data_IF_762648532954
#
_entry.id   IF_762648532954
#
_cell.length_a   1.000
_cell.length_b   1.000
_cell.length_c   1.000
_cell.angle_alpha   90.00
_cell.angle_beta   90.00
_cell.angle_gamma   90.00
#
_symmetry.space_group_name_H-M   'P 1'
#
loop_
_entity.id
_entity.type
_entity.pdbx_description
1 polymer ?
#
# COMPACT_ATOMS: atom_id res chain seq x y z
N UNK A 1 -20.35 -28.25 19.22
CA UNK A 1 -21.11 -27.42 18.07
C UNK A 1 -20.19 -26.17 18.31
N UNK A 2 -19.69 -25.53 16.99
CA UNK A 2 -18.66 -24.15 16.95
C UNK A 2 -20.20 -23.47 17.08
N UNK A 3 -20.12 -22.33 17.99
CA UNK A 3 -21.13 -21.06 17.78
C UNK A 3 -20.13 -19.91 16.60
N UNK A 4 -20.77 -20.09 15.72
CA UNK A 4 -20.53 -19.35 14.60
C UNK A 4 -20.79 -18.04 14.80
N UNK A 5 -20.11 -16.75 14.46
CA UNK A 5 -19.98 -15.49 14.41
C UNK A 5 -21.46 -14.88 13.43
N UNK A 6 -22.44 -14.71 13.58
CA UNK A 6 -23.56 -14.23 12.75
C UNK A 6 -24.53 -12.70 12.68
N UNK A 7 -24.47 -11.89 11.69
CA UNK A 7 -24.84 -10.77 11.89
C UNK A 7 -26.64 -10.91 12.01
N UNK A 8 -27.24 -10.16 13.01
CA UNK A 8 -28.35 -10.71 13.17
C UNK A 8 -29.59 -9.63 12.64
N UNK A 9 -29.02 -8.54 11.86
CA UNK A 9 -29.05 -7.43 11.26
C UNK A 9 -29.27 -8.25 9.48
N UNK A 10 -29.08 -9.29 9.17
CA UNK A 10 -29.15 -9.76 7.80
C UNK A 10 -30.02 -11.11 8.01
N UNK A 11 -30.92 -10.61 7.87
CA UNK A 11 -32.51 -11.79 8.01
C UNK A 11 -32.61 -13.13 6.94
N UNK A 12 -32.83 -13.57 7.35
CA UNK A 12 -32.78 -15.33 6.82
C UNK A 12 -33.83 -14.98 5.14
N UNK A 13 -34.89 -14.14 4.71
CA UNK A 13 -35.16 -13.22 4.18
C UNK A 13 -34.38 -12.52 2.71
N UNK A 14 -33.24 -12.32 2.64
CA UNK A 14 -32.36 -11.51 2.53
C UNK A 14 -32.61 -10.10 2.67
N UNK A 15 -33.43 -9.12 3.58
CA UNK A 15 -33.70 -7.93 3.84
C UNK A 15 -32.11 -7.72 4.93
N UNK A 16 -31.82 -6.10 4.72
CA UNK A 16 -31.47 -5.84 5.78
C UNK A 16 -31.29 -4.51 6.48
N UNK A 17 -31.19 -4.06 7.34
CA UNK A 17 -31.31 -2.68 7.90
C UNK A 17 -29.76 -2.42 7.87
N UNK A 18 -29.17 -1.45 7.66
CA UNK A 18 -28.15 -0.16 6.91
C UNK A 18 -27.40 -0.25 8.25
N UNK A 19 -28.78 0.50 8.96
CA UNK A 19 -28.68 1.12 10.33
C UNK A 19 -27.81 0.22 11.36
N UNK A 20 -28.59 -1.16 11.57
CA UNK A 20 -28.19 -1.95 12.78
C UNK A 20 -27.03 -2.79 12.06
N UNK A 21 -27.07 -2.82 10.86
CA UNK A 21 -25.43 -3.96 10.18
C UNK A 21 -23.96 -3.17 10.89
N UNK A 22 -24.04 -1.89 10.33
CA UNK A 22 -22.75 -1.41 10.83
C UNK A 22 -22.63 -1.12 12.03
N UNK A 23 -23.70 -0.90 13.66
CA UNK A 23 -23.21 -1.03 14.73
C UNK A 23 -22.69 -2.47 14.89
N UNK A 24 -23.79 -3.46 14.09
CA UNK A 24 -23.68 -4.71 15.05
C UNK A 24 -22.27 -5.34 14.09
N UNK A 25 -21.83 -4.69 13.14
CA UNK A 25 -20.34 -5.27 12.41
C UNK A 25 -19.28 -4.28 13.27
N UNK A 26 -19.24 -3.71 13.76
CA UNK A 26 -18.77 -2.53 14.56
C UNK A 26 -18.25 -3.38 15.81
N UNK A 27 -19.22 -3.65 16.20
CA UNK A 27 -19.47 -4.71 17.68
C UNK A 27 -18.44 -6.06 17.66
N UNK A 28 -18.45 -6.39 16.82
CA UNK A 28 -18.32 -7.95 16.35
C UNK A 28 -17.08 -7.39 15.93
N UNK A 29 -16.39 -6.63 15.24
CA UNK A 29 -15.14 -6.27 14.93
C UNK A 29 -14.31 -5.85 16.00
N UNK A 30 -14.50 -5.39 16.79
CA UNK A 30 -14.21 -5.13 18.08
C UNK A 30 -13.65 -6.13 18.90
N UNK A 31 -15.00 -7.40 19.38
CA UNK A 31 -14.72 -8.28 19.74
C UNK A 31 -13.66 -9.40 18.99
N UNK A 32 -13.54 -9.37 17.79
CA UNK A 32 -12.90 -10.55 17.11
C UNK A 32 -11.36 -9.16 17.38
N UNK A 33 -11.25 -8.39 17.15
CA UNK A 33 -9.90 -6.83 17.03
C UNK A 33 -9.20 -7.83 18.65
N UNK A 34 -10.19 -7.24 19.58
CA UNK A 34 -9.43 -7.76 21.28
C UNK A 34 -9.13 -9.40 21.24
N UNK A 35 -9.61 -10.26 20.52
CA UNK A 35 -9.47 -11.80 20.62
C UNK A 35 -8.34 -12.19 20.10
N UNK A 36 -7.84 -11.32 18.82
CA UNK A 36 -6.86 -11.37 18.03
C UNK A 36 -5.57 -10.81 18.14
N UNK A 37 -6.07 -9.68 19.29
CA UNK A 37 -5.00 -8.75 20.04
C UNK A 37 -4.29 -10.12 21.12
N UNK A 38 -5.20 -10.66 22.28
CA UNK A 38 -4.96 -11.16 23.05
C UNK A 38 -4.30 -12.55 22.52
N UNK A 39 -4.41 -13.13 21.43
CA UNK A 39 -3.57 -14.14 20.61
C UNK A 39 -4.44 -15.29 21.06
N UNK A 40 -6.02 -15.34 21.60
CA UNK A 40 -6.76 -16.58 22.08
C UNK A 40 -7.23 -17.07 20.84
N UNK A 41 -7.32 -18.34 20.48
CA UNK A 41 -8.15 -19.05 19.75
C UNK A 41 -8.07 -18.28 18.54
N UNK A 42 -6.96 -18.00 17.89
CA UNK A 42 -6.69 -17.63 16.37
C UNK A 42 -7.17 -18.33 15.57
N UNK A 43 -7.75 -19.86 15.49
CA UNK A 43 -8.34 -20.47 14.31
C UNK A 43 -9.79 -20.01 14.22
N UNK A 44 -10.33 -19.97 15.72
CA UNK A 44 -12.03 -20.13 15.93
C UNK A 44 -11.74 -18.36 15.36
N UNK A 45 -10.75 -16.94 15.69
CA UNK A 45 -11.27 -16.03 15.07
C UNK A 45 -11.23 -15.55 13.57
N UNK A 46 -9.87 -16.78 12.94
CA UNK A 46 -10.26 -16.99 11.86
C UNK A 46 -11.81 -17.31 10.90
N UNK A 47 -11.84 -18.47 11.36
CA UNK A 47 -13.47 -19.08 10.95
C UNK A 47 -14.49 -17.79 11.07
N UNK A 48 -14.22 -17.44 12.05
CA UNK A 48 -15.57 -16.48 12.59
C UNK A 48 -15.29 -15.08 11.33
N UNK A 49 -14.19 -14.51 11.18
CA UNK A 49 -13.80 -13.64 10.36
C UNK A 49 -13.94 -14.43 8.60
N UNK A 50 -13.55 -15.41 8.15
CA UNK A 50 -14.70 -15.84 7.35
C UNK A 50 -15.85 -16.31 6.94
N UNK A 51 -16.65 -16.51 8.33
CA UNK A 51 -18.33 -16.51 7.90
C UNK A 51 -19.00 -14.87 8.08
N UNK A 52 -18.39 -13.84 8.91
CA UNK A 52 -18.33 -12.53 8.53
C UNK A 52 -18.31 -12.28 7.05
N UNK A 53 -17.24 -12.20 6.32
CA UNK A 53 -17.05 -11.91 5.31
C UNK A 53 -18.06 -12.83 4.07
N UNK A 54 -18.23 -13.80 4.62
CA UNK A 54 -19.71 -14.54 3.45
C UNK A 54 -20.75 -13.66 3.56
N UNK A 55 -21.14 -13.77 5.02
CA UNK A 55 -22.52 -12.91 5.45
C UNK A 55 -22.86 -11.57 4.04
N UNK A 56 -21.19 -10.83 4.56
CA UNK A 56 -21.83 -9.42 4.22
C UNK A 56 -21.29 -9.73 2.71
N UNK A 57 -20.60 -10.64 1.85
CA UNK A 57 -21.04 -11.24 0.42
C UNK A 57 -22.09 -11.20 -0.15
N UNK A 58 -23.00 -12.46 0.69
CA UNK A 58 -24.42 -12.24 0.38
C UNK A 58 -25.46 -11.22 0.08
N UNK A 59 -24.78 -10.08 1.24
CA UNK A 59 -25.95 -8.72 1.01
C UNK A 59 -25.28 -7.60 0.21
N UNK A 60 -24.08 -7.59 -0.43
CA UNK A 60 -23.20 -7.20 -0.71
C UNK A 60 -23.93 -5.74 -2.49
N UNK A 61 -24.56 -6.50 -2.85
CA UNK A 61 -26.18 -5.70 -3.98
C UNK A 61 -26.58 -4.58 -2.99
N UNK A 62 -27.29 -4.83 -1.53
CA UNK A 62 -27.62 -4.15 -0.90
C UNK A 62 -26.81 -3.25 -0.42
N UNK A 63 -25.44 -3.18 -0.41
CA UNK A 63 -24.82 -2.51 0.45
C UNK A 63 -23.89 -1.10 -0.64
N UNK A 64 -23.67 -0.11 0.26
CA UNK A 64 -23.34 0.88 -0.55
C UNK A 64 -21.36 0.85 -0.49
N UNK A 65 -21.24 1.45 -1.88
CA UNK A 65 -19.73 1.33 -2.21
C UNK A 65 -18.96 1.42 -0.94
N UNK A 66 -19.13 2.23 -0.34
CA UNK A 66 -18.32 2.82 0.68
C UNK A 66 -18.36 2.10 1.61
N UNK A 67 -19.37 1.44 2.27
CA UNK A 67 -19.58 0.13 3.08
C UNK A 67 -19.24 -0.69 2.81
N UNK A 68 -19.06 -1.53 1.35
CA UNK A 68 -18.73 -2.74 0.74
C UNK A 68 -17.14 -2.55 1.20
N UNK A 69 -16.39 -1.51 0.75
CA UNK A 69 -15.23 -1.67 1.11
C UNK A 69 -14.48 -0.75 2.14
N UNK A 70 -15.26 -0.18 3.00
CA UNK A 70 -14.92 -0.39 4.81
C UNK A 70 -14.72 -1.84 5.52
N UNK A 71 -15.89 -2.41 5.04
CA UNK A 71 -16.22 -3.81 5.86
C UNK A 71 -15.04 -4.92 5.15
N UNK A 72 -14.84 -4.58 4.04
CA UNK A 72 -13.74 -5.40 3.24
C UNK A 72 -12.72 -5.05 3.93
N UNK A 73 -12.04 -3.60 3.92
CA UNK A 73 -10.55 -3.50 4.23
C UNK A 73 -10.39 -3.93 5.97
N UNK A 74 -11.49 -3.62 6.71
CA UNK A 74 -11.66 -4.03 8.36
C UNK A 74 -11.02 -5.63 8.18
N UNK A 75 -12.22 -6.36 7.75
CA UNK A 75 -11.97 -7.71 7.93
C UNK A 75 -10.05 -7.99 7.04
N UNK A 76 -9.88 -7.67 6.28
CA UNK A 76 -8.70 -7.78 5.52
C UNK A 76 -7.15 -7.52 6.43
N UNK A 77 -7.57 -6.08 7.55
CA UNK A 77 -6.81 -6.29 8.30
C UNK A 77 -6.71 -6.87 9.83
N UNK A 78 -7.94 -7.33 9.81
CA UNK A 78 -8.06 -8.87 10.98
C UNK A 78 -7.13 -9.63 10.33
N UNK A 79 -7.56 -10.65 8.91
CA UNK A 79 -6.74 -11.53 9.08
C UNK A 79 -5.31 -11.52 8.96
N UNK A 80 -4.81 -10.22 8.33
CA UNK A 80 -3.47 -10.19 7.98
C UNK A 80 -3.10 -10.00 9.69
N UNK A 81 -3.25 -9.52 10.54
CA UNK A 81 -3.08 -9.06 12.13
C UNK A 81 -3.20 -10.51 12.52
N UNK A 82 -4.38 -11.60 12.16
CA UNK A 82 -4.37 -12.97 12.63
C UNK A 82 -2.64 -13.79 11.75
N UNK A 83 -2.52 -13.66 10.39
CA UNK A 83 -1.48 -14.41 9.99
C UNK A 83 -0.38 -13.77 10.31
N UNK A 84 0.31 -12.90 10.66
CA UNK A 84 1.39 -11.89 11.71
C UNK A 84 1.45 -12.68 12.93
N UNK A 85 0.59 -12.94 13.69
CA UNK A 85 0.29 -13.25 14.89
C UNK A 85 0.99 -15.21 14.74
N UNK A 86 -0.27 -15.41 13.77
CA UNK A 86 0.19 -16.91 13.88
C UNK A 86 1.70 -16.99 13.38
N UNK A 87 2.60 -16.41 12.42
CA UNK A 87 3.80 -16.22 11.95
C UNK A 87 4.86 -16.00 13.43
N UNK A 88 4.00 -15.56 14.10
CA UNK A 88 5.21 -14.85 15.44
C UNK A 88 5.25 -15.79 16.07
N UNK A 89 4.02 -16.60 16.23
CA UNK A 89 3.86 -17.99 17.61
C UNK A 89 4.80 -19.26 16.75
N UNK A 90 4.41 -19.13 15.76
CA UNK A 90 5.83 -20.50 14.82
C UNK A 90 6.76 -20.44 14.76
N UNK A 91 7.39 -18.86 15.15
CA UNK A 91 8.97 -18.60 14.89
C UNK A 91 9.37 -18.88 16.44
N UNK A 92 8.20 -18.37 17.21
CA UNK A 92 9.00 -18.33 19.14
C UNK A 92 8.68 -20.11 19.20
N UNK A 93 8.53 -21.01 18.63
CA UNK A 93 8.32 -22.61 18.58
C UNK A 93 9.22 -22.78 18.10
N UNK A 94 9.89 -22.58 17.17
CA UNK A 94 11.28 -22.51 16.29
C UNK A 94 12.03 -22.18 17.32
N UNK A 95 12.25 -21.52 18.13
CA UNK A 95 13.47 -20.88 18.73
C UNK A 95 13.66 -21.39 20.22
N UNK A 96 12.83 -22.02 20.64
CA UNK A 96 12.50 -23.01 21.69
C UNK A 96 13.45 -24.43 21.57
N UNK A 97 12.99 -25.36 20.23
CA UNK A 97 13.38 -25.90 20.02
C UNK A 97 14.89 -26.24 19.47
N UNK A 98 15.41 -24.49 19.35
CA UNK A 98 17.03 -24.66 19.10
C UNK A 98 17.97 -24.58 20.76
N UNK A 99 17.13 -24.29 21.39
CA UNK A 99 17.57 -24.16 22.93
C UNK A 99 17.57 -25.61 23.33
N UNK A 100 16.82 -26.33 23.31
CA UNK A 100 16.48 -27.33 23.44
C UNK A 100 17.43 -29.20 23.08
N UNK A 101 18.08 -28.43 22.00
CA UNK A 101 19.34 -28.99 21.60
C UNK A 101 20.71 -29.46 21.50
N UNK A 102 21.16 -28.33 22.42
CA UNK A 102 22.84 -28.36 23.12
C UNK A 102 22.28 -28.17 24.62
N UNK A 103 22.42 -29.20 25.04
CA UNK A 103 22.92 -29.48 26.10
C UNK A 103 22.73 -31.00 26.73
N UNK A 104 23.63 -32.22 26.23
CA UNK A 104 24.11 -33.06 26.69
C UNK A 104 25.46 -33.49 26.55
N UNK A 105 26.11 -32.53 27.68
CA UNK A 105 27.55 -32.46 28.62
C UNK A 105 27.52 -32.23 29.34
N UNK A 106 27.38 -33.17 30.60
CA UNK A 106 27.66 -33.12 31.76
C UNK A 106 28.95 -32.19 32.82
N UNK A 107 28.74 -32.41 33.75
CA UNK A 107 29.37 -31.51 34.95
C UNK A 107 29.75 -30.85 35.32
N UNK A 108 29.28 -30.04 36.41
CA UNK A 108 29.30 -30.37 38.00
C UNK A 108 28.79 -28.81 38.66
N UNK A 109 28.85 -29.23 39.48
CA UNK A 109 28.72 -28.02 40.55
C UNK A 109 27.88 -26.20 40.93
N UNK A 110 26.74 -26.62 41.93
CA UNK A 110 26.18 -25.17 42.22
C UNK A 110 26.79 -25.08 43.41
N UNK A 111 26.43 -23.59 44.50
CA UNK A 111 26.23 -22.49 44.53
C UNK A 111 26.88 -21.42 45.50
N UNK A 112 26.37 -20.94 45.74
CA UNK A 112 25.38 -19.43 46.04
C UNK A 112 25.40 -17.96 45.85
N UNK A 113 24.27 -17.65 45.26
CA UNK A 113 23.56 -15.92 46.08
C UNK A 113 24.14 -15.30 45.58
N UNK A 114 23.12 -14.49 44.71
CA UNK A 114 22.73 -13.17 45.69
C UNK A 114 21.94 -12.13 44.12
N UNK A 115 20.93 -11.46 44.49
CA UNK A 115 20.24 -10.59 43.73
C UNK A 115 21.54 -9.29 43.43
N UNK A 116 21.02 -8.72 41.73
CA UNK A 116 20.63 -7.38 41.46
C UNK A 116 19.93 -7.11 40.06
N UNK A 117 19.26 -6.23 40.69
CA UNK A 117 18.73 -5.62 39.21
C UNK A 117 19.19 -4.52 39.00
N UNK A 118 19.42 -4.62 37.45
CA UNK A 118 20.38 -3.66 36.99
C UNK A 118 19.42 -3.15 35.45
N UNK A 119 18.39 -2.31 35.16
CA UNK A 119 17.89 -1.87 33.72
C UNK A 119 19.29 -1.73 33.06
N UNK A 120 19.51 -2.34 32.21
CA UNK A 120 20.20 -1.48 31.23
C UNK A 120 19.50 -2.05 29.62
N UNK A 121 19.54 -1.01 28.88
CA UNK A 121 18.52 -1.18 27.80
C UNK A 121 19.17 -2.10 26.34
N UNK A 122 18.06 -2.47 26.34
CA UNK A 122 18.41 -3.67 24.93
C UNK A 122 18.17 -2.39 24.20
N UNK A 123 19.48 -2.64 23.09
CA UNK A 123 19.35 -1.94 21.56
C UNK A 123 18.47 -2.31 20.95
N UNK A 124 17.50 -1.83 20.48
CA UNK A 124 16.04 -1.66 19.53
C UNK A 124 17.09 -2.40 18.27
N UNK A 125 17.44 -3.82 17.81
CA UNK A 125 17.93 -4.25 16.44
C UNK A 125 16.81 -4.13 15.99
N UNK A 126 16.17 -3.24 15.26
CA UNK A 126 15.62 -3.12 14.18
C UNK A 126 15.83 -4.21 13.16
N UNK A 127 15.16 -4.77 12.83
CA UNK A 127 15.66 -6.07 11.78
C UNK A 127 15.21 -5.31 10.33
N UNK A 128 16.81 -4.61 10.07
CA UNK A 128 17.23 -3.98 8.86
C UNK A 128 16.83 -5.50 8.00
N UNK A 129 15.55 -5.21 7.53
CA UNK A 129 15.36 -5.61 6.02
C UNK A 129 16.36 -5.18 5.41
N UNK A 130 17.30 -5.99 4.60
CA UNK A 130 18.66 -5.67 4.06
C UNK A 130 17.67 -5.18 2.64
N UNK A 131 17.73 -3.66 2.72
CA UNK A 131 17.70 -2.53 1.72
C UNK A 131 17.86 -2.83 0.57
N UNK A 132 16.55 -3.63 -0.28
CA UNK A 132 17.16 -3.80 -1.74
C UNK A 132 18.75 -2.51 -2.43
N UNK A 133 19.55 -3.37 -2.67
CA UNK A 133 20.32 -2.13 -3.39
C UNK A 133 20.12 -0.88 -4.24
N UNK A 134 20.66 -0.62 -3.61
CA UNK A 134 20.30 1.08 -4.79
C UNK A 134 20.92 0.95 -6.35
N UNK A 135 19.92 0.84 -7.58
CA UNK A 135 20.19 1.16 -8.54
C UNK A 135 20.91 2.57 -8.81
N UNK A 136 21.85 2.60 -9.69
CA UNK A 136 22.12 3.85 -10.15
C UNK A 136 22.69 3.67 -11.52
N UNK A 137 22.58 5.18 -11.96
CA UNK A 137 23.27 5.58 -13.79
C UNK A 137 22.70 4.52 -14.47
N UNK A 138 21.44 4.07 -14.74
CA UNK A 138 20.51 3.06 -15.02
C UNK A 138 19.45 3.44 -16.19
N UNK A 139 19.52 2.83 -17.43
CA UNK A 139 18.32 3.22 -18.04
C UNK A 139 17.67 2.08 -17.89
N UNK A 140 16.43 1.69 -17.33
CA UNK A 140 15.51 0.81 -16.89
C UNK A 140 14.19 0.78 -17.73
N UNK A 141 13.82 -0.59 -18.45
CA UNK A 141 13.00 -0.76 -19.58
C UNK A 141 11.85 -1.49 -18.70
N UNK A 142 10.71 -0.75 -18.21
CA UNK A 142 9.13 -1.39 -17.57
C UNK A 142 9.29 -2.52 -18.50
N UNK A 143 8.52 -3.64 -17.46
CA UNK A 143 8.42 -5.14 -17.54
C UNK A 143 7.19 -5.65 -16.78
N UNK A 144 6.51 -5.88 -17.33
CA UNK A 144 4.52 -6.21 -17.41
C UNK A 144 5.25 -7.25 -16.06
N UNK A 145 5.61 -8.07 -15.71
CA UNK A 145 6.22 -9.43 -14.44
C UNK A 145 6.61 -8.17 -13.51
N UNK A 146 7.25 -6.81 -13.30
CA UNK A 146 7.81 -6.39 -12.56
C UNK A 146 6.59 -5.46 -11.93
N UNK A 147 6.44 -5.78 -10.35
CA UNK A 147 5.09 -4.60 -9.60
C UNK A 147 5.60 -3.70 -9.23
N UNK A 148 7.20 -3.97 -9.01
CA UNK A 148 7.73 -2.75 -7.97
C UNK A 148 9.29 -2.18 -8.67
N UNK A 149 9.71 -1.16 -8.59
CA UNK A 149 10.41 -0.66 -8.58
C UNK A 149 11.09 0.64 -7.73
N UNK A 150 12.72 0.02 -6.71
CA UNK A 150 12.52 1.03 -5.64
C UNK A 150 13.95 1.12 -5.68
N UNK A 151 14.26 2.15 -5.22
CA UNK A 151 15.76 3.03 -4.72
C UNK A 151 16.31 2.92 -6.11
N UNK A 152 16.11 3.85 -7.06
CA UNK A 152 16.40 4.66 -7.94
C UNK A 152 17.16 6.42 -7.72
N UNK A 153 18.60 6.09 -8.42
CA UNK A 153 19.19 7.22 -8.08
C UNK A 153 19.84 7.83 -9.31
N UNK A 154 19.75 8.73 -10.27
CA UNK A 154 20.31 8.91 -11.26
C UNK A 154 19.68 7.57 -12.30
N UNK A 155 18.52 7.72 -12.19
CA UNK A 155 17.93 6.57 -13.69
C UNK A 155 16.99 6.68 -13.95
N UNK A 156 16.77 6.26 -15.28
CA UNK A 156 15.81 6.34 -16.31
C UNK A 156 14.68 5.02 -15.86
N UNK A 157 13.71 5.18 -15.67
CA UNK A 157 12.57 3.96 -15.65
C UNK A 157 11.39 4.87 -16.96
N UNK A 158 11.42 3.78 -17.74
CA UNK A 158 10.80 4.05 -19.38
C UNK A 158 9.62 2.86 -20.07
N UNK A 159 8.51 3.46 -20.17
CA UNK A 159 8.11 2.54 -21.06
C UNK A 159 7.46 3.95 -22.62
N UNK A 160 8.04 3.01 -23.73
CA UNK A 160 7.75 4.12 -24.41
C UNK A 160 6.82 3.34 -25.44
N UNK A 161 5.94 2.42 -25.35
CA UNK A 161 4.96 1.93 -26.09
C UNK A 161 3.44 2.34 -25.69
N UNK A 162 2.45 2.11 -27.11
CA UNK A 162 1.30 2.55 -26.88
C UNK A 162 0.36 1.47 -26.63
N UNK A 163 0.55 0.53 -26.35
CA UNK A 163 -0.48 -0.52 -26.30
C UNK A 163 -0.92 -0.84 -24.71
N UNK A 164 -1.85 -1.12 -24.22
CA UNK A 164 -2.06 -1.55 -23.16
C UNK A 164 -1.63 -3.22 -22.52
N UNK A 165 -0.76 -3.55 -22.16
CA UNK A 165 -0.76 -4.62 -21.62
C UNK A 165 -1.05 -5.61 -20.92
N UNK A 166 -2.16 -5.41 -19.73
CA UNK A 166 -2.75 -5.69 -19.03
C UNK A 166 -4.05 -5.13 -18.63
N UNK A 167 -4.75 -5.75 -18.58
CA UNK A 167 -6.24 -4.77 -18.13
C UNK A 167 -6.11 -4.57 -16.50
N UNK A 168 -5.63 -5.03 -15.41
CA UNK A 168 -5.60 -5.09 -14.50
C UNK A 168 -3.88 -4.09 -13.78
N UNK A 169 -3.82 -3.49 -13.00
CA UNK A 169 -2.57 -4.04 -12.28
C UNK A 169 -2.11 -2.76 -11.23
N UNK A 170 -1.43 -3.23 -10.41
CA UNK A 170 -0.39 -2.52 -9.01
C UNK A 170 0.75 -1.67 -9.43
N UNK A 171 0.82 -1.02 -9.77
CA UNK A 171 3.19 -0.35 -10.17
C UNK A 171 3.25 0.20 -9.15
N UNK A 172 3.98 -0.12 -8.46
CA UNK A 172 4.71 0.97 -7.19
C UNK A 172 6.29 1.68 -7.48
N UNK A 173 6.40 2.61 -7.52
CA UNK A 173 7.90 3.06 -8.06
C UNK A 173 8.37 3.95 -6.31
N UNK A 174 9.14 3.67 -5.76
CA UNK A 174 9.62 3.91 -4.13
C UNK A 174 10.89 4.58 -4.11
N UNK A 175 11.37 6.01 -3.47
CA UNK A 175 12.77 6.12 -3.15
C UNK A 175 13.46 6.10 -4.50
N UNK A 176 12.95 7.33 -5.16
CA UNK A 176 13.61 7.57 -6.52
C UNK A 176 14.44 9.04 -6.42
N UNK A 177 15.82 9.56 -6.71
CA UNK A 177 16.43 10.52 -6.50
C UNK A 177 17.16 10.53 -8.17
N UNK A 178 17.05 11.80 -8.48
CA UNK A 178 17.52 12.51 -9.52
C UNK A 178 17.42 11.60 -10.81
N UNK A 179 16.31 11.07 -10.96
CA UNK A 179 15.85 9.96 -11.90
C UNK A 179 14.86 10.88 -12.65
N UNK A 180 14.41 10.02 -13.97
CA UNK A 180 13.18 10.67 -14.75
C UNK A 180 12.38 8.81 -14.78
N UNK A 181 11.04 9.40 -14.56
CA UNK A 181 9.98 7.98 -14.94
C UNK A 181 9.62 8.58 -16.18
N UNK A 182 9.49 7.55 -16.86
CA UNK A 182 8.53 7.77 -18.32
C UNK A 182 7.78 6.76 -18.68
N UNK A 183 6.01 7.23 -18.52
CA UNK A 183 5.49 6.21 -19.44
C UNK A 183 4.27 6.92 -20.27
N UNK A 184 4.92 6.57 -21.70
CA UNK A 184 4.55 7.51 -22.55
C UNK A 184 2.50 7.16 -22.90
N UNK A 185 2.50 5.82 -22.51
CA UNK A 185 0.78 5.20 -22.35
C UNK A 185 1.05 4.49 -20.55
N UNK A 186 0.67 4.63 -19.43
CA UNK A 186 0.50 3.48 -18.52
C UNK A 186 0.02 2.59 -19.33
N UNK A 187 0.65 1.19 -19.15
CA UNK A 187 0.58 -0.05 -20.39
C UNK A 187 -0.86 -0.73 -19.34
N UNK A 188 -1.33 -0.15 -18.48
CA UNK A 188 -2.62 -1.03 -18.14
C UNK A 188 -4.33 0.31 -17.66
N UNK A 189 -5.23 -0.68 -18.22
CA UNK A 189 -6.20 0.41 -17.84
C UNK A 189 -6.98 0.66 -16.57
N UNK A 190 -6.67 -0.49 -15.50
CA UNK A 190 -7.49 0.18 -14.52
C UNK A 190 -6.56 -0.59 -12.98
N UNK A 191 -6.40 -0.14 -12.02
CA UNK A 191 -5.88 -0.43 -10.98
C UNK A 191 -5.36 0.78 -10.35
N UNK A 192 -3.51 0.64 -9.91
CA UNK A 192 -2.74 2.07 -9.13
C UNK A 192 -1.61 2.33 -10.01
N UNK A 193 -1.61 3.65 -10.24
CA UNK A 193 -0.05 3.57 -9.92
C UNK A 193 0.32 4.42 -8.65
N UNK A 194 1.39 3.70 -8.12
CA UNK A 194 2.07 4.68 -6.87
C UNK A 194 3.62 4.93 -6.50
N UNK A 195 3.46 6.06 -6.78
CA UNK A 195 4.87 6.68 -6.83
C UNK A 195 5.25 7.53 -5.17
N UNK A 196 6.32 6.88 -4.75
CA UNK A 196 6.30 7.20 -3.37
C UNK A 196 7.93 7.81 -3.19
N UNK A 197 8.22 8.70 -2.09
CA UNK A 197 9.46 8.83 -2.21
C UNK A 197 10.41 9.66 -3.12
N UNK A 198 10.13 10.41 -3.92
CA UNK A 198 11.03 10.98 -4.88
C UNK A 198 11.42 12.16 -4.42
N UNK A 199 12.77 12.57 -4.69
CA UNK A 199 13.36 13.44 -4.69
C UNK A 199 14.18 14.34 -5.96
N UNK A 200 14.26 15.26 -6.37
CA UNK A 200 14.64 16.44 -7.24
C UNK A 200 14.67 15.72 -8.77
N UNK A 201 13.66 14.56 -8.99
CA UNK A 201 12.78 13.77 -9.51
C UNK A 201 11.84 14.35 -11.17
N UNK A 202 11.92 13.89 -12.04
CA UNK A 202 11.02 14.31 -13.25
C UNK A 202 10.13 12.91 -13.78
N UNK A 203 8.73 13.50 -13.36
CA UNK A 203 7.69 12.37 -13.96
C UNK A 203 7.07 12.55 -15.08
N UNK A 204 6.78 12.11 -16.38
CA UNK A 204 6.12 11.50 -17.55
C UNK A 204 5.23 10.87 -17.23
N UNK A 205 4.10 11.06 -17.29
CA UNK A 205 3.26 9.81 -17.27
C UNK A 205 1.35 10.31 -18.28
N UNK A 206 1.29 9.81 -19.38
CA UNK A 206 0.14 9.56 -20.10
C UNK A 206 -0.79 8.63 -19.81
N UNK A 207 -2.12 9.03 -19.23
CA UNK A 207 -3.07 7.87 -19.04
C UNK A 207 -3.91 7.62 -20.03
N UNK A 208 -4.03 6.00 -20.27
CA UNK A 208 -4.92 5.01 -21.60
C UNK A 208 -6.43 6.16 -21.20
N UNK A 209 -6.82 5.87 -22.40
CA UNK A 209 -8.13 5.62 -22.78
C UNK A 209 -9.44 5.47 -22.14
N UNK A 210 -10.14 6.02 -21.69
CA UNK A 210 -11.18 5.14 -21.10
C UNK A 210 -10.58 4.80 -19.42
N UNK A 211 -9.58 4.80 -18.94
CA UNK A 211 -8.73 4.45 -17.67
C UNK A 211 -9.65 4.74 -16.36
N UNK A 212 -9.48 4.00 -15.20
CA UNK A 212 -9.97 4.30 -14.37
C UNK A 212 -8.92 3.95 -13.36
N UNK A 213 -7.66 4.59 -13.54
CA UNK A 213 -6.73 4.56 -13.22
C UNK A 213 -6.44 5.44 -11.38
N UNK A 214 -5.67 4.86 -10.62
CA UNK A 214 -5.47 5.90 -9.51
C UNK A 214 -4.17 6.09 -9.12
N UNK A 215 -3.84 7.29 -9.58
CA UNK A 215 -2.84 7.99 -9.56
C UNK A 215 -2.55 8.46 -8.32
N UNK A 216 -1.49 7.56 -6.73
CA UNK A 216 -1.34 8.46 -5.81
C UNK A 216 0.31 8.42 -5.75
N UNK A 217 0.66 9.73 -5.29
CA UNK A 217 2.00 10.36 -5.47
C UNK A 217 2.23 10.98 -3.82
N UNK A 218 3.33 10.24 -3.12
CA UNK A 218 3.64 10.54 -1.74
C UNK A 218 4.74 10.33 -1.41
N UNK A 219 5.05 11.61 -0.42
CA UNK A 219 6.43 12.08 -0.03
C UNK A 219 7.37 12.52 -1.54
N UNK A 220 7.02 14.02 -2.27
CA UNK A 220 7.54 14.22 -3.41
C UNK A 220 8.13 15.73 -2.91
N UNK A 221 9.88 16.06 -3.26
CA UNK A 221 10.19 16.93 -2.79
C UNK A 221 10.98 17.50 -4.21
N UNK A 222 10.99 18.60 -4.21
CA UNK A 222 11.46 19.39 -5.70
C UNK A 222 11.15 18.36 -7.07
N UNK A 223 10.14 18.28 -7.22
CA UNK A 223 9.68 17.29 -8.52
C UNK A 223 9.04 18.16 -9.10
N UNK A 224 9.48 17.69 -10.79
CA UNK A 224 8.91 18.39 -12.37
C UNK A 224 7.87 17.10 -12.62
N UNK A 225 6.47 17.55 -12.68
CA UNK A 225 5.42 16.63 -13.36
C UNK A 225 4.61 17.01 -14.12
N UNK A 226 4.71 16.01 -15.21
CA UNK A 226 4.20 16.24 -16.47
C UNK A 226 2.89 15.15 -16.73
N UNK A 227 1.82 15.34 -16.48
CA UNK A 227 0.84 14.66 -16.11
C UNK A 227 -0.42 15.13 -17.18
N UNK A 228 -0.81 13.81 -18.73
CA UNK A 228 -1.84 13.66 -19.41
C UNK A 228 -2.44 12.59 -19.17
N UNK A 229 -3.16 12.99 -19.91
CA UNK A 229 -4.10 11.53 -20.17
C UNK A 229 -4.25 11.62 -22.04
N UNK A 230 -5.06 10.21 -22.51
CA UNK A 230 -5.12 10.68 -24.03
C UNK A 230 -6.24 11.37 -24.28
N UNK A 231 -6.56 11.75 -25.53
CA UNK A 231 -7.74 12.78 -25.96
C UNK A 231 -8.71 11.73 -25.98
N UNK A 232 -10.01 12.56 -25.28
CA UNK A 232 -11.35 12.18 -25.05
C UNK A 232 -11.93 11.23 -23.99
N UNK A 233 -10.62 11.47 -23.32
CA UNK A 233 -10.70 10.92 -21.68
C UNK A 233 -11.55 11.75 -20.42
N UNK A 234 -11.87 11.37 -20.15
CA UNK A 234 -12.19 12.04 -18.08
C UNK A 234 -11.28 12.44 -17.61
N UNK A 235 -11.38 13.56 -16.79
CA UNK A 235 -9.97 14.44 -16.07
C UNK A 235 -9.83 12.92 -15.60
N UNK A 236 -8.55 13.08 -15.19
CA UNK A 236 -7.82 11.89 -14.04
C UNK A 236 -7.99 12.87 -12.97
N UNK A 237 -8.34 11.68 -11.87
CA UNK A 237 -8.23 12.38 -10.31
C UNK A 237 -6.59 12.24 -9.67
N UNK A 238 -5.66 12.53 -9.25
CA UNK A 238 -4.37 12.57 -8.95
C UNK A 238 -4.63 13.14 -7.24
N UNK A 239 -4.12 11.77 -6.74
CA UNK A 239 -4.41 12.09 -4.92
C UNK A 239 -2.97 12.74 -4.60
N UNK A 240 -2.45 13.57 -3.85
CA UNK A 240 -0.87 14.26 -3.66
C UNK A 240 -0.91 13.90 -2.02
N UNK A 241 0.26 13.79 -1.63
CA UNK A 241 0.19 13.82 0.17
C UNK A 241 1.76 13.85 0.39
N UNK A 242 2.10 14.51 1.44
CA UNK A 242 3.71 14.88 1.80
C UNK A 242 4.21 15.82 0.47
N UNK A 243 4.25 16.59 -0.16
CA UNK A 243 4.53 17.37 -1.54
C UNK A 243 4.99 18.35 -0.79
N UNK A 244 6.24 18.70 -1.34
CA UNK A 244 6.31 20.15 -0.84
C UNK A 244 7.49 20.51 -2.24
N UNK A 245 7.48 21.48 -2.67
CA UNK A 245 8.18 22.57 -3.70
C UNK A 245 8.10 21.97 -5.50
N UNK A 246 6.51 21.02 -5.65
CA UNK A 246 6.53 20.26 -6.63
C UNK A 246 6.14 21.43 -7.72
N UNK A 247 6.35 20.82 -9.26
CA UNK A 247 5.75 21.90 -10.29
C UNK A 247 5.19 20.87 -11.33
N UNK A 248 3.81 20.84 -11.49
CA UNK A 248 3.26 20.07 -12.39
C UNK A 248 3.24 21.46 -13.54
N UNK A 249 3.36 20.93 -15.10
CA UNK A 249 3.56 21.72 -16.14
C UNK A 249 2.12 22.08 -16.27
N UNK A 250 2.18 23.35 -16.80
CA UNK A 250 0.90 24.08 -16.98
C UNK A 250 -0.23 23.64 -17.98
N UNK A 251 0.29 22.41 -18.69
CA UNK A 251 -0.93 21.75 -19.67
C UNK A 251 -1.64 20.67 -18.93
N UNK A 252 -0.50 20.37 -17.76
CA UNK A 252 -1.21 19.06 -16.88
C UNK A 252 -2.63 19.36 -16.02
N UNK A 253 -3.13 20.90 -15.60
CA UNK A 253 -3.99 21.82 -14.91
C UNK A 253 -5.41 21.43 -15.81
N UNK A 254 -5.25 21.11 -17.30
CA UNK A 254 -6.66 21.05 -17.82
C UNK A 254 -6.75 19.25 -17.93
N UNK A 255 -6.08 18.55 -17.37
CA UNK A 255 -6.17 17.30 -17.88
C UNK A 255 -5.84 16.32 -16.33
N UNK A 256 -5.71 17.13 -15.53
CA UNK A 256 -6.11 16.20 -14.00
C UNK A 256 -7.23 17.17 -12.86
N UNK A 257 -7.58 16.48 -11.88
CA UNK A 257 -7.78 16.94 -10.72
C UNK A 257 -7.17 16.44 -9.50
N UNK A 258 -6.22 17.58 -8.65
CA UNK A 258 -5.60 17.00 -7.47
C UNK A 258 -6.34 17.61 -6.53
N UNK A 259 -6.31 16.34 -5.84
CA UNK A 259 -7.05 16.07 -4.09
C UNK A 259 -5.21 16.34 -3.34
N UNK A 260 -5.64 17.09 -2.09
CA UNK A 260 -4.38 17.46 -1.90
C UNK A 260 -4.63 16.85 -0.22
N UNK A 261 -3.76 15.92 0.07
CA UNK A 261 -3.49 15.44 1.43
C UNK A 261 -2.54 16.33 2.40
N UNK A 262 -2.20 17.04 1.97
CA UNK A 262 -0.63 16.87 2.86
C UNK A 262 -0.89 17.68 4.04
N UNK A 263 -1.99 18.30 4.26
CA UNK A 263 -2.12 19.00 5.61
C UNK A 263 -4.19 18.02 5.55
N UNK A 264 -4.48 17.14 6.32
CA UNK A 264 -5.34 17.06 6.66
C UNK A 264 -5.46 17.31 8.46
N UNK A 265 -5.69 18.70 7.99
CA UNK A 265 -6.24 19.82 9.48
C UNK A 265 -8.21 19.26 10.09
N UNK A 266 -8.09 19.28 11.00
CA UNK A 266 -9.38 18.51 11.55
C UNK A 266 -10.73 19.40 11.19
N UNK A 267 -10.47 19.87 10.05
CA UNK A 267 -11.33 20.69 9.19
C UNK A 267 -11.42 20.04 7.72
N UNK A 268 -10.80 18.77 7.77
CA UNK A 268 -10.86 18.68 5.99
C UNK A 268 -10.47 19.16 4.62
N UNK A 269 -10.09 20.51 4.80
CA UNK A 269 -9.77 21.44 3.73
C UNK A 269 -8.60 21.38 3.12
N UNK A 270 -8.62 21.02 2.18
CA UNK A 270 -7.95 20.74 1.21
C UNK A 270 -6.85 22.09 0.69
N UNK A 271 -5.92 22.13 1.38
CA UNK A 271 -4.87 23.26 0.54
C UNK A 271 -4.15 23.23 -0.50
N UNK A 272 -3.91 24.27 -0.72
CA UNK A 272 -2.61 24.37 -2.60
C UNK A 272 -1.75 24.51 -2.13
N UNK A 273 -1.18 24.42 -0.93
CA UNK A 273 0.57 24.11 -0.09
C UNK A 273 0.96 23.17 -1.57
N UNK A 274 2.46 23.00 -1.59
CA UNK A 274 3.28 22.23 -1.29
C UNK A 274 3.17 21.68 -3.12
N UNK A 275 2.43 22.42 -4.09
CA UNK A 275 2.66 22.36 -5.84
C UNK A 275 2.22 23.67 -6.38
N UNK A 276 2.80 24.06 -7.09
CA UNK A 276 2.18 25.30 -8.47
C UNK A 276 1.99 24.53 -9.96
N UNK A 277 1.57 24.86 -10.86
CA UNK A 277 1.76 25.21 -12.14
C UNK A 277 2.12 26.06 -12.89
N UNK A 278 3.60 25.81 -13.36
CA UNK A 278 4.42 26.16 -13.98
C UNK A 278 4.49 25.94 -15.79
N UNK A 279 5.52 26.63 -16.45
CA UNK A 279 5.81 25.92 -17.57
C UNK A 279 7.03 25.79 -17.63
N UNK A 280 7.27 24.67 -18.12
CA UNK A 280 8.52 24.21 -18.16
C UNK A 280 9.15 23.64 -19.15
N UNK A 281 10.43 23.11 -20.31
CA UNK A 281 10.24 22.48 -21.34
C UNK A 281 9.98 20.66 -20.83
N UNK A 282 9.22 19.76 -21.76
CA UNK A 282 9.01 18.54 -21.29
C UNK A 282 10.61 17.39 -21.80
N UNK A 283 11.03 17.03 -21.48
CA UNK A 283 12.23 16.15 -21.83
C UNK A 283 11.78 14.90 -21.86
N UNK A 284 11.24 14.60 -23.22
CA UNK A 284 10.49 13.16 -23.98
C UNK A 284 12.10 12.83 -23.67
N UNK A 285 12.10 11.26 -23.75
CA UNK A 285 13.06 10.12 -24.08
C UNK A 285 13.47 10.41 -25.49
N UNK A 286 15.04 10.97 -25.83
CA UNK A 286 15.17 10.69 -27.00
C UNK A 286 15.44 9.50 -27.03
N UNK A 287 14.56 9.40 -28.56
CA UNK A 287 14.50 7.81 -29.59
C UNK A 287 15.93 7.39 -28.99
N UNK A 288 16.24 6.54 -29.27
CA UNK A 288 17.84 6.00 -29.79
C UNK A 288 17.54 6.13 -31.38
N UNK A 289 18.43 7.23 -31.90
CA UNK A 289 18.75 6.54 -33.48
C UNK A 289 18.66 5.24 -33.71
N UNK A 290 17.49 4.75 -34.57
CA UNK A 290 17.36 3.49 -35.42
C UNK A 290 18.50 3.87 -36.05
N UNK A 291 19.41 2.83 -35.86
CA UNK A 291 20.82 2.21 -36.25
C UNK A 291 19.79 1.75 -38.42
N UNK A 292 20.38 2.45 -38.62
CA UNK A 292 20.04 2.48 -40.37
C UNK A 292 21.02 1.03 -40.84
#
# INVERSE_FOLDING_TARGET
MRRMTLLSSIKSDGTLNANDLSSEFNLIYQNLEANVNSGHNLDQCKDDIISLSKQLTSVSSLLSRFDQELYSTKIDQLLKKITTKQLTLAKEDRRSRWKSMGLRAKHTASPPVSSDRKVVASPTTEKTVDPKPEIKDTDIKYQISTKSYQNLNNCKLSWTGDDILQEYATLQVQNVKKSTIYFNIVPFNQGSLLLEGFQDSYVIIITPEKSNLQLRLHKMDNCKLYIKRQAGSEVQDVVIEDFSHCVFHKDTKDYVRIHNFNQLTYQNKESNDGYTFVEFEVQEPLEPLSAS
#
